data_IF_577413802853
#
_entry.id   IF_577413802853
#
_cell.length_a   1.000
_cell.length_b   1.000
_cell.length_c   1.000
_cell.angle_alpha   90.00
_cell.angle_beta   90.00
_cell.angle_gamma   90.00
#
_symmetry.space_group_name_H-M   'P 1'
#
loop_
_entity.id
_entity.type
_entity.pdbx_description
1 polymer ?
#
# COMPACT_ATOMS: atom_id res chain seq x y z
N UNK A 1 20.43 26.60 -22.05
CA UNK A 1 19.66 27.35 -20.93
C UNK A 1 17.73 26.24 -20.92
N UNK A 2 17.78 25.54 -21.94
CA UNK A 2 16.75 24.20 -21.99
C UNK A 2 17.09 23.05 -21.30
N UNK A 3 18.15 22.26 -21.69
CA UNK A 3 18.53 21.17 -20.71
C UNK A 3 18.06 20.99 -19.15
N UNK A 4 18.27 22.20 -18.25
CA UNK A 4 18.20 22.08 -16.84
C UNK A 4 16.07 22.19 -16.71
N UNK A 5 15.65 22.06 -17.55
CA UNK A 5 14.28 21.83 -16.97
C UNK A 5 13.45 21.01 -17.19
N UNK A 6 14.42 19.86 -18.07
CA UNK A 6 14.06 18.40 -18.25
C UNK A 6 14.38 17.63 -17.25
N UNK A 7 14.78 17.41 -16.58
CA UNK A 7 15.11 17.20 -15.44
C UNK A 7 14.10 17.08 -13.99
N UNK A 8 13.31 17.61 -14.37
CA UNK A 8 11.88 17.68 -13.15
C UNK A 8 10.61 16.84 -13.80
N UNK A 9 10.01 16.52 -14.97
CA UNK A 9 9.52 16.27 -15.41
C UNK A 9 8.89 14.78 -15.36
N UNK A 10 10.37 13.51 -14.94
CA UNK A 10 10.17 12.49 -15.22
C UNK A 10 10.02 11.43 -13.76
N UNK A 11 9.69 11.86 -12.75
CA UNK A 11 9.49 11.29 -11.35
C UNK A 11 7.85 11.84 -10.60
N UNK A 12 7.27 12.02 -11.20
CA UNK A 12 6.11 12.43 -10.79
C UNK A 12 5.05 11.32 -10.77
N UNK A 13 4.73 11.24 -9.12
CA UNK A 13 3.65 10.36 -8.71
C UNK A 13 3.05 10.71 -7.30
N UNK A 14 2.49 12.05 -7.54
CA UNK A 14 0.92 12.34 -7.25
C UNK A 14 0.89 14.10 -7.45
N UNK A 15 0.30 15.21 -7.81
CA UNK A 15 0.16 16.44 -8.03
C UNK A 15 -0.42 17.18 -6.57
N UNK A 16 0.33 18.54 -7.02
CA UNK A 16 0.61 19.53 -6.24
C UNK A 16 -0.84 20.41 -6.78
N UNK A 17 -1.78 21.04 -5.90
CA UNK A 17 -2.87 21.44 -6.14
C UNK A 17 -2.64 23.09 -6.38
N UNK A 18 -3.81 23.46 -8.19
CA UNK A 18 -4.33 24.66 -7.89
C UNK A 18 -5.72 24.41 -8.02
N UNK A 19 -6.67 25.03 -7.01
CA UNK A 19 -7.80 25.51 -6.94
C UNK A 19 -9.56 24.94 -7.86
N UNK A 20 -10.44 24.79 -7.26
CA UNK A 20 -11.66 24.16 -7.63
C UNK A 20 -11.64 22.74 -7.32
N UNK A 21 -13.30 22.48 -7.01
CA UNK A 21 -13.39 20.99 -6.52
C UNK A 21 -13.13 19.86 -7.28
N UNK A 22 -12.27 19.34 -7.13
CA UNK A 22 -11.86 18.16 -7.90
C UNK A 22 -12.53 16.84 -6.70
N UNK A 23 -13.16 15.72 -7.01
CA UNK A 23 -12.83 14.42 -6.79
C UNK A 23 -11.55 13.97 -7.04
N UNK A 24 -10.67 13.48 -6.34
CA UNK A 24 -9.17 12.92 -6.13
C UNK A 24 -9.56 11.82 -6.81
N UNK A 25 -8.92 11.16 -7.80
CA UNK A 25 -8.55 9.80 -8.79
C UNK A 25 -7.72 9.08 -7.87
N UNK A 26 -7.67 8.41 -6.47
CA UNK A 26 -7.02 7.86 -6.14
C UNK A 26 -6.82 6.25 -6.44
N UNK A 27 -5.99 5.43 -5.74
CA UNK A 27 -5.86 4.18 -6.59
C UNK A 27 -7.09 3.12 -6.53
N UNK A 28 -8.58 3.33 -5.66
CA UNK A 28 -9.04 2.71 -5.38
C UNK A 28 -10.25 2.84 -6.39
N UNK A 29 -9.93 3.86 -7.11
CA UNK A 29 -10.82 4.57 -8.46
C UNK A 29 -10.38 3.94 -9.68
N UNK A 30 -8.38 3.61 -9.54
CA UNK A 30 -7.95 3.02 -10.91
C UNK A 30 -8.01 1.19 -10.68
N UNK A 31 -8.13 0.57 -9.62
CA UNK A 31 -8.85 -0.63 -9.41
C UNK A 31 -10.49 -1.09 -9.93
N UNK A 32 -9.77 -2.31 -11.18
CA UNK A 32 -10.97 -2.77 -11.68
C UNK A 32 -12.87 -2.68 -10.55
N UNK A 33 -13.22 -2.03 -10.66
CA UNK A 33 -14.47 -2.31 -9.69
C UNK A 33 -14.95 -4.01 -9.50
N UNK A 34 -14.07 -4.24 -7.89
CA UNK A 34 -15.46 -5.81 -8.21
C UNK A 34 -17.01 -5.09 -8.20
N UNK A 35 -17.39 -5.38 -9.65
CA UNK A 35 -18.65 -5.23 -10.40
C UNK A 35 -19.25 -6.18 -9.28
N UNK A 36 -20.43 -5.44 -8.81
CA UNK A 36 -21.06 -6.81 -7.61
C UNK A 36 -21.60 -7.77 -8.13
N UNK A 37 -21.74 -8.28 -9.47
CA UNK A 37 -21.96 -9.33 -10.35
C UNK A 37 -20.73 -10.35 -11.14
N UNK A 38 -19.34 -9.20 -11.91
CA UNK A 38 -18.94 -9.90 -12.57
C UNK A 38 -17.18 -10.52 -11.69
N UNK A 39 -16.82 -9.33 -10.95
CA UNK A 39 -15.73 -10.22 -10.32
C UNK A 39 -15.69 -11.09 -8.97
N UNK A 40 -16.60 -11.12 -8.53
CA UNK A 40 -16.97 -12.28 -7.63
C UNK A 40 -16.36 -12.99 -8.41
N UNK A 41 -14.82 -13.82 -8.27
CA UNK A 41 -14.48 -14.98 -8.27
C UNK A 41 -15.60 -15.91 -8.42
N UNK A 42 -15.49 -16.62 -9.51
CA UNK A 42 -16.51 -17.74 -9.57
C UNK A 42 -16.92 -18.84 -8.03
N UNK A 43 -15.26 -18.82 -7.56
CA UNK A 43 -15.20 -19.81 -6.25
C UNK A 43 -15.91 -18.90 -4.90
N UNK A 44 -15.87 -17.55 -5.34
CA UNK A 44 -16.86 -16.88 -3.70
C UNK A 44 -18.67 -16.85 -4.74
N UNK A 45 -19.05 -16.76 -5.87
CA UNK A 45 -20.68 -17.42 -5.91
C UNK A 45 -20.96 -18.71 -5.61
N UNK A 46 -20.15 -19.29 -5.80
CA UNK A 46 -20.16 -20.47 -5.59
C UNK A 46 -20.41 -21.59 -4.21
N UNK A 47 -20.11 -20.59 -3.23
CA UNK A 47 -19.85 -21.07 -2.26
C UNK A 47 -21.36 -20.71 -0.85
N UNK A 48 -22.00 -19.70 -2.02
CA UNK A 48 -23.50 -19.07 -1.28
C UNK A 48 -24.40 -20.60 -1.45
N UNK A 49 -24.18 -21.46 -1.55
CA UNK A 49 -25.08 -22.67 -2.12
C UNK A 49 -24.66 -23.79 -1.90
N UNK A 50 -23.50 -23.75 -1.09
CA UNK A 50 -23.26 -25.35 -0.37
C UNK A 50 -23.39 -25.58 0.80
N UNK A 51 -23.67 -26.05 1.62
CA UNK A 51 -24.18 -26.77 3.17
C UNK A 51 -22.60 -26.70 3.84
N UNK A 52 -22.97 -26.52 5.47
CA UNK A 52 -21.40 -26.36 5.97
C UNK A 52 -20.10 -27.47 5.58
N UNK A 53 -18.93 -26.97 5.89
CA UNK A 53 -17.52 -27.88 5.34
C UNK A 53 -18.06 -29.25 6.40
N UNK A 54 -18.40 -30.39 5.89
CA UNK A 54 -18.15 -31.84 6.02
C UNK A 54 -16.42 -31.79 6.37
N UNK A 55 -15.36 -31.30 5.88
CA UNK A 55 -14.32 -31.74 5.86
C UNK A 55 -13.24 -30.69 7.56
N UNK A 56 -13.06 -31.55 8.47
CA UNK A 56 -11.89 -30.24 9.13
C UNK A 56 -11.00 -29.12 8.47
N UNK A 57 -10.56 -29.12 9.88
CA UNK A 57 -8.49 -28.47 9.29
C UNK A 57 -8.12 -29.46 9.70
N UNK A 58 -8.37 -30.64 9.37
CA UNK A 58 -7.07 -31.59 10.05
C UNK A 58 -6.08 -31.75 10.83
N UNK A 59 -4.79 -31.77 11.04
CA UNK A 59 -4.01 -31.44 11.74
C UNK A 59 -4.30 -29.97 12.70
N UNK A 60 -4.80 -28.76 11.90
CA UNK A 60 -5.07 -27.71 12.53
C UNK A 60 -6.57 -27.42 12.95
N UNK A 61 -6.79 -28.87 13.64
CA UNK A 61 -8.38 -28.68 13.99
C UNK A 61 -8.91 -28.44 15.64
N UNK A 62 -7.90 -27.31 16.10
CA UNK A 62 -7.32 -26.45 17.03
C UNK A 62 -8.82 -25.70 17.28
N UNK A 63 -9.13 -25.10 18.86
CA UNK A 63 -9.44 -24.57 19.61
C UNK A 63 -9.77 -23.22 18.80
N UNK A 64 -11.07 -23.06 18.51
CA UNK A 64 -11.67 -21.54 18.21
C UNK A 64 -10.85 -20.48 18.41
N UNK A 65 -10.48 -20.52 19.85
CA UNK A 65 -9.42 -19.24 20.27
C UNK A 65 -7.96 -19.15 20.20
N UNK A 66 -7.54 -20.46 19.72
CA UNK A 66 -5.96 -20.64 19.04
C UNK A 66 -6.17 -19.98 17.42
N UNK A 67 -6.97 -20.77 16.97
CA UNK A 67 -7.17 -20.44 15.49
C UNK A 67 -7.71 -18.83 15.52
N UNK A 68 -8.21 -18.31 16.10
CA UNK A 68 -8.27 -16.85 15.98
C UNK A 68 -6.78 -15.88 16.30
N UNK A 69 -6.82 -16.20 17.21
CA UNK A 69 -5.22 -15.72 17.55
C UNK A 69 -3.65 -15.90 16.30
N UNK A 70 -4.28 -16.89 15.63
CA UNK A 70 -3.33 -17.50 14.44
C UNK A 70 -3.71 -16.25 13.28
N UNK A 71 -5.55 -16.47 13.22
CA UNK A 71 -5.47 -15.19 11.89
C UNK A 71 -5.50 -14.18 12.09
N UNK A 72 -5.12 -13.38 13.63
CA UNK A 72 -4.75 -11.97 13.96
C UNK A 72 -3.54 -11.86 13.71
N UNK A 73 -2.40 -12.55 13.92
CA UNK A 73 -1.16 -12.44 13.75
C UNK A 73 -0.93 -13.02 12.41
N UNK A 74 -1.72 -13.60 11.53
CA UNK A 74 -1.17 -13.83 10.05
C UNK A 74 -0.89 -12.68 8.91
N UNK A 75 -0.16 -12.28 8.75
CA UNK A 75 -0.12 -11.13 6.98
C UNK A 75 -0.96 -11.43 6.09
N UNK A 76 -1.69 -10.59 4.98
CA UNK A 76 -3.08 -10.17 4.08
C UNK A 76 -2.25 -11.75 3.29
N UNK A 77 -1.19 -11.36 2.85
CA UNK A 77 -0.77 -12.68 1.85
C UNK A 77 -1.15 -14.64 2.46
N UNK A 78 -0.48 -14.56 3.94
CA UNK A 78 -0.79 -15.52 4.31
C UNK A 78 -2.45 -15.97 4.62
N UNK A 79 -2.60 -15.27 4.77
CA UNK A 79 -4.50 -14.95 4.68
C UNK A 79 -5.34 -15.50 3.56
N UNK A 80 -4.61 -14.57 2.44
CA UNK A 80 -5.12 -15.16 0.89
C UNK A 80 -5.14 -16.74 1.05
N UNK A 81 -3.48 -17.15 0.88
CA UNK A 81 -3.61 -18.37 1.38
C UNK A 81 -3.75 -19.11 1.57
N UNK A 82 -4.36 -19.44 3.14
CA UNK A 82 -4.70 -20.16 4.27
C UNK A 82 -6.59 -20.05 3.64
N UNK A 83 -7.15 -18.93 2.98
CA UNK A 83 -8.52 -19.13 2.80
C UNK A 83 -8.27 -19.93 1.16
N UNK A 84 -7.52 -20.07 0.52
CA UNK A 84 -7.47 -20.75 -0.41
C UNK A 84 -7.28 -22.76 0.19
N UNK A 85 -6.41 -22.95 1.01
CA UNK A 85 -6.51 -24.53 1.82
C UNK A 85 -7.67 -25.52 1.28
N UNK A 86 -8.62 -25.04 2.00
CA UNK A 86 -9.82 -25.33 1.96
C UNK A 86 -11.54 -25.09 2.80
N UNK A 87 -12.54 -25.22 2.32
CA UNK A 87 -13.79 -24.75 2.62
C UNK A 87 -13.45 -23.92 4.32
N UNK A 88 -13.52 -24.77 5.25
CA UNK A 88 -13.04 -24.51 6.35
C UNK A 88 -11.78 -23.59 6.77
N UNK A 89 -11.20 -23.39 6.45
CA UNK A 89 -9.72 -22.75 6.56
C UNK A 89 -10.62 -21.01 6.11
N UNK A 90 -11.19 -21.44 4.91
CA UNK A 90 -11.99 -20.46 3.84
C UNK A 90 -12.99 -19.50 4.95
N UNK A 91 -13.89 -20.49 5.78
CA UNK A 91 -15.13 -20.24 6.70
C UNK A 91 -14.25 -19.72 7.74
N UNK A 92 -13.21 -19.87 8.60
CA UNK A 92 -12.80 -19.53 9.76
C UNK A 92 -12.29 -17.73 9.57
N UNK A 93 -11.95 -17.80 8.48
CA UNK A 93 -10.93 -16.58 8.32
C UNK A 93 -11.84 -15.52 8.38
N UNK A 94 -13.36 -15.97 7.57
CA UNK A 94 -14.49 -14.81 7.00
C UNK A 94 -15.16 -14.89 8.04
N UNK A 95 -15.33 -15.49 9.38
CA UNK A 95 -15.84 -15.16 10.53
C UNK A 95 -15.15 -14.84 11.60
N UNK A 96 -13.70 -14.71 11.65
CA UNK A 96 -13.12 -14.05 12.12
C UNK A 96 -12.71 -12.40 12.01
N UNK A 97 -13.59 -11.99 14.03
CA UNK A 97 -14.30 -10.71 13.76
C UNK A 97 -13.61 -9.66 13.37
N UNK A 98 -11.98 -9.34 13.27
CA UNK A 98 -11.08 -8.06 12.63
C UNK A 98 -11.17 -8.27 11.09
N UNK A 99 -10.66 -9.47 10.88
CA UNK A 99 -11.33 -9.71 9.22
C UNK A 99 -12.16 -9.52 8.66
N UNK A 100 -13.10 -9.88 9.38
CA UNK A 100 -14.85 -9.93 8.99
C UNK A 100 -14.99 -8.44 8.69
N UNK A 101 -14.75 -7.49 10.00
CA UNK A 101 -15.19 -6.23 9.79
C UNK A 101 -14.22 -5.27 8.21
N UNK A 102 -12.78 -5.60 8.36
CA UNK A 102 -11.84 -4.92 7.29
C UNK A 102 -12.47 -5.38 5.86
N UNK A 103 -13.29 -6.81 5.74
CA UNK A 103 -13.33 -7.32 4.32
C UNK A 103 -14.97 -6.36 3.98
N UNK A 104 -15.62 -6.11 5.57
CA UNK A 104 -16.91 -5.83 5.02
C UNK A 104 -16.91 -4.34 4.85
N UNK A 105 -16.07 -2.98 5.50
CA UNK A 105 -16.26 -1.54 5.63
C UNK A 105 -14.64 -1.05 4.70
N UNK A 106 -13.29 -2.24 4.97
CA UNK A 106 -12.37 -1.57 3.94
C UNK A 106 -12.10 -2.37 3.14
N UNK A 107 -13.04 -3.01 2.04
CA UNK A 107 -12.63 -3.71 1.17
C UNK A 107 -11.25 -3.19 -0.13
N UNK A 108 -11.95 -1.81 -0.31
CA UNK A 108 -10.73 -0.65 -0.98
C UNK A 108 -9.32 -0.93 -0.58
N UNK A 109 -9.05 -0.54 0.66
CA UNK A 109 -7.94 -1.70 1.40
C UNK A 109 -7.28 -2.65 0.93
N UNK A 110 -8.20 -3.58 1.18
CA UNK A 110 -7.87 -5.48 0.54
C UNK A 110 -7.26 -5.03 -1.16
N UNK A 111 -8.27 -4.47 -1.62
CA UNK A 111 -7.91 -4.66 -3.47
C UNK A 111 -6.56 -3.63 -3.20
N UNK A 112 -6.52 -2.69 -3.16
CA UNK A 112 -5.01 -1.98 -2.89
C UNK A 112 -3.91 -2.52 -2.82
N UNK A 113 -4.05 -2.90 -1.41
CA UNK A 113 -2.89 -4.03 -0.66
C UNK A 113 -2.07 -5.19 -2.11
N UNK A 114 -2.96 -5.82 -2.23
CA UNK A 114 -2.44 -6.91 -3.47
C UNK A 114 -2.40 -6.18 -4.66
N UNK A 115 -2.81 -4.98 -5.37
CA UNK A 115 -2.68 -4.06 -6.84
C UNK A 115 -1.42 -3.76 -6.56
N UNK A 116 -0.91 -2.93 -5.60
CA UNK A 116 0.40 -2.60 -5.25
C UNK A 116 1.05 -3.53 -4.04
N UNK A 117 1.29 -4.78 -4.48
CA UNK A 117 1.76 -6.19 -3.71
C UNK A 117 2.34 -5.61 -2.22
N UNK A 118 2.00 -5.11 -1.49
CA UNK A 118 2.36 -5.18 -0.11
C UNK A 118 1.38 -5.32 0.97
N UNK A 119 0.58 -6.77 -0.01
CA UNK A 119 0.04 -7.79 1.55
C UNK A 119 0.65 -8.77 2.41
N UNK A 120 2.30 -8.08 2.09
CA UNK A 120 2.63 -9.51 2.87
C UNK A 120 3.22 -8.50 4.43
N UNK A 121 3.52 -7.00 4.04
CA UNK A 121 3.70 -5.87 4.73
C UNK A 121 2.95 -5.89 6.35
N UNK A 122 1.82 -6.11 6.30
CA UNK A 122 0.88 -5.89 7.35
C UNK A 122 -0.15 -7.11 7.70
N UNK A 123 -0.03 -7.44 9.32
CA UNK A 123 -1.33 -8.44 9.90
C UNK A 123 -2.32 -7.84 10.06
N UNK A 124 -3.35 -8.70 9.96
CA UNK A 124 -4.72 -8.63 10.30
C UNK A 124 -5.13 -7.48 11.54
N UNK A 125 -4.04 -8.23 12.62
CA UNK A 125 -4.29 -6.98 13.88
C UNK A 125 -4.05 -5.75 13.77
N UNK A 126 -2.29 -5.46 13.22
CA UNK A 126 -2.49 -4.24 13.00
C UNK A 126 -3.44 -3.41 11.99
N UNK A 127 -3.66 -4.18 10.73
CA UNK A 127 -4.45 -3.79 9.89
C UNK A 127 -6.23 -3.28 10.86
N UNK A 128 -6.34 -3.91 11.46
CA UNK A 128 -7.39 -3.59 11.94
C UNK A 128 -7.47 -2.24 12.86
N UNK A 129 -6.58 -2.49 14.05
CA UNK A 129 -6.04 -1.38 14.82
C UNK A 129 -5.99 0.16 13.81
N UNK A 130 -5.62 -0.06 13.00
CA UNK A 130 -5.24 1.56 11.72
C UNK A 130 -6.19 1.65 11.06
N UNK A 131 -7.17 1.37 10.85
CA UNK A 131 -8.46 1.15 10.33
C UNK A 131 -9.62 1.59 11.41
N UNK A 132 -9.31 1.12 12.24
CA UNK A 132 -10.08 1.54 13.56
C UNK A 132 -9.86 2.63 13.94
N UNK A 133 -8.64 3.13 14.02
CA UNK A 133 -8.52 4.68 14.45
C UNK A 133 -8.87 5.56 13.56
N UNK A 134 -9.85 6.78 13.85
CA UNK A 134 -9.88 7.90 13.26
C UNK A 134 -9.74 8.84 12.91
N UNK A 135 -8.28 9.25 13.53
CA UNK A 135 -7.29 10.06 13.50
C UNK A 135 -6.50 9.95 12.63
N UNK A 136 -5.74 11.25 11.95
CA UNK A 136 -4.97 12.16 11.16
C UNK A 136 -3.26 11.45 12.08
N UNK A 137 -2.81 10.83 11.30
CA UNK A 137 -1.28 10.73 12.06
C UNK A 137 -0.73 11.55 12.40
N UNK A 138 -1.28 12.98 11.76
CA UNK A 138 0.22 14.55 11.60
C UNK A 138 -0.85 15.23 12.34
N UNK A 139 -1.83 15.35 12.28
CA UNK A 139 -2.76 17.15 12.80
C UNK A 139 -3.84 16.00 13.62
N UNK A 140 -4.39 15.41 13.85
CA UNK A 140 -5.82 14.91 14.41
C UNK A 140 -6.66 14.98 13.85
N UNK A 141 -7.11 15.32 12.53
CA UNK A 141 -7.65 15.33 11.96
C UNK A 141 -8.32 14.36 11.78
N UNK A 142 -9.55 14.26 11.18
CA UNK A 142 -10.24 12.86 10.57
C UNK A 142 -9.22 12.11 9.81
N UNK A 143 -8.55 10.96 9.71
CA UNK A 143 -7.81 10.48 8.79
C UNK A 143 -8.82 9.45 7.67
N UNK A 144 -9.50 10.16 6.61
CA UNK A 144 -10.15 9.60 5.41
C UNK A 144 -9.62 8.56 4.98
N UNK A 145 -8.39 8.45 4.60
CA UNK A 145 -7.44 7.80 3.75
C UNK A 145 -6.48 7.09 4.77
N UNK A 146 -5.53 5.76 4.40
CA UNK A 146 -4.92 5.13 4.28
C UNK A 146 -3.67 4.96 3.49
N UNK A 147 -2.36 5.41 3.86
CA UNK A 147 -1.08 5.41 3.19
C UNK A 147 -1.15 3.89 3.09
N UNK A 148 -1.61 3.13 2.24
CA UNK A 148 -0.88 2.00 1.91
C UNK A 148 0.81 1.49 2.14
N UNK A 149 1.75 2.07 2.00
CA UNK A 149 2.85 1.77 2.26
C UNK A 149 3.29 2.03 3.63
N UNK A 150 2.89 2.80 4.29
CA UNK A 150 3.62 2.92 5.90
C UNK A 150 2.37 2.38 6.73
N UNK A 151 0.96 2.00 6.31
CA UNK A 151 -0.40 1.74 7.02
C UNK A 151 -0.65 3.05 7.99
N UNK A 152 -0.28 4.49 7.74
CA UNK A 152 -0.67 5.49 8.68
C UNK A 152 -2.18 5.81 8.22
N UNK A 153 -2.94 6.61 8.82
CA UNK A 153 -4.16 7.47 8.53
C UNK A 153 -3.46 8.36 7.98
N UNK A 154 -4.63 9.03 7.32
CA UNK A 154 -3.86 10.52 6.52
C UNK A 154 -5.17 10.98 6.13
N UNK A 155 -5.40 12.43 6.65
CA UNK A 155 -6.13 13.37 6.37
C UNK A 155 -6.77 13.68 4.81
N UNK A 156 -7.29 14.18 3.90
CA UNK A 156 -7.45 14.93 2.93
C UNK A 156 -6.40 15.41 2.54
N UNK A 157 -5.96 16.57 3.48
CA UNK A 157 -5.35 17.95 3.60
C UNK A 157 -3.79 17.39 3.15
N UNK A 158 -3.66 16.55 4.42
CA UNK A 158 -1.79 15.92 4.64
C UNK A 158 -1.73 14.91 3.38
N UNK A 159 -2.78 14.45 2.98
CA UNK A 159 -2.07 13.35 1.91
C UNK A 159 -2.14 14.30 0.77
N UNK A 160 -3.10 15.31 0.52
CA UNK A 160 -2.91 16.49 -0.75
C UNK A 160 -1.85 17.03 -1.13
N UNK A 161 -0.95 17.69 0.20
CA UNK A 161 -0.38 18.64 0.23
C UNK A 161 1.20 18.41 0.82
N UNK A 162 1.36 17.21 1.34
CA UNK A 162 2.43 16.75 1.88
C UNK A 162 3.60 15.71 0.97
N UNK A 163 4.61 16.30 0.56
CA UNK A 163 5.41 15.18 -0.30
C UNK A 163 5.71 13.66 0.25
N UNK A 164 5.78 13.91 1.32
CA UNK A 164 6.40 12.65 2.27
C UNK A 164 5.12 11.38 1.95
N UNK A 165 3.97 11.84 1.58
CA UNK A 165 2.85 11.06 0.99
C UNK A 165 2.80 10.43 -0.69
N UNK A 166 3.63 10.83 -1.21
CA UNK A 166 4.34 11.12 -2.58
C UNK A 166 5.37 10.00 -2.78
N UNK A 167 5.03 8.74 -3.23
CA UNK A 167 6.16 8.04 -3.56
C UNK A 167 6.93 8.41 -4.44
N UNK A 168 8.57 7.90 -4.07
CA UNK A 168 9.65 8.05 -5.31
C UNK A 168 10.09 6.85 -6.35
N UNK A 169 10.80 7.04 -7.13
CA UNK A 169 11.02 6.31 -8.09
C UNK A 169 12.14 5.58 -7.39
N UNK A 170 13.42 4.49 -7.58
CA UNK A 170 14.41 3.93 -7.24
C UNK A 170 15.24 4.76 -7.67
N UNK A 171 14.88 5.34 -8.50
CA UNK A 171 16.18 6.08 -9.56
C UNK A 171 16.20 7.63 -8.56
N UNK A 172 15.27 8.02 -8.21
CA UNK A 172 14.99 9.69 -7.49
C UNK A 172 15.75 9.34 -6.30
N UNK A 173 14.71 8.13 -5.21
CA UNK A 173 15.98 8.24 -4.13
C UNK A 173 16.97 8.09 -3.97
N UNK A 174 17.85 7.33 -4.93
CA UNK A 174 19.41 6.87 -4.56
C UNK A 174 19.66 8.91 -5.31
N UNK A 175 19.18 9.51 -6.32
CA UNK A 175 19.27 10.57 -6.66
C UNK A 175 19.69 12.03 -5.58
N UNK A 176 18.48 12.52 -4.86
CA UNK A 176 17.84 12.77 -4.00
C UNK A 176 18.40 12.91 -2.74
N UNK A 177 18.58 11.87 -1.95
CA UNK A 177 19.29 11.42 -0.66
C UNK A 177 20.58 11.13 -0.65
N UNK A 178 21.31 10.86 -1.85
CA UNK A 178 22.70 9.90 -2.08
C UNK A 178 22.53 8.79 -1.67
N UNK A 179 21.50 8.41 -1.81
CA UNK A 179 21.52 6.71 -0.84
C UNK A 179 22.01 5.31 -1.92
N UNK A 180 22.66 4.65 -1.27
CA UNK A 180 23.17 3.28 -2.01
C UNK A 180 22.22 2.52 -2.04
N UNK A 181 22.42 1.80 -3.56
CA UNK A 181 21.66 0.34 -3.71
C UNK A 181 21.51 -0.34 -2.48
N UNK A 182 22.11 -0.91 -1.57
CA UNK A 182 22.26 -2.20 -0.42
C UNK A 182 21.13 -0.97 0.69
N UNK A 183 21.09 0.22 0.86
CA UNK A 183 20.16 1.26 2.15
C UNK A 183 18.84 1.01 1.13
N UNK A 184 18.76 1.10 -0.18
CA UNK A 184 17.42 1.28 -0.92
C UNK A 184 16.94 -0.02 -0.89
N UNK A 185 17.75 -0.88 -0.70
CA UNK A 185 16.93 -2.60 -0.59
C UNK A 185 16.20 -2.61 0.74
N UNK A 186 16.52 -2.41 1.61
CA UNK A 186 15.72 -2.15 3.27
C UNK A 186 14.74 -1.35 3.30
N UNK A 187 14.64 -0.23 2.70
CA UNK A 187 13.37 0.85 2.05
C UNK A 187 11.90 0.10 2.35
N UNK A 188 10.70 0.33 3.07
CA UNK A 188 9.27 0.25 2.66
C UNK A 188 9.38 0.23 0.92
N UNK A 189 8.88 -0.45 0.12
CA UNK A 189 8.92 -0.89 -1.28
C UNK A 189 7.69 -1.30 -1.43
N UNK A 190 7.15 -0.67 -2.60
CA UNK A 190 5.73 -1.48 -3.64
C UNK A 190 5.50 -1.25 -5.11
N UNK A 191 4.75 -1.99 -5.48
CA UNK A 191 4.74 -1.57 -7.37
C UNK A 191 3.79 -0.84 -7.43
N UNK A 192 3.94 0.00 -8.46
CA UNK A 192 3.22 1.30 -9.03
C UNK A 192 2.00 0.12 -9.70
N UNK A 193 0.62 0.85 -9.69
CA UNK A 193 -0.42 0.37 -10.39
C UNK A 193 -0.39 0.89 -11.48
N UNK A 194 -1.52 0.89 -12.53
CA UNK A 194 -1.41 1.75 -13.60
C UNK A 194 -3.10 2.15 -13.25
N UNK A 195 -2.99 3.59 -13.90
CA UNK A 195 -4.49 4.11 -13.56
C UNK A 195 -4.01 5.98 -13.51
N UNK A 196 -5.12 6.71 -13.39
CA UNK A 196 -5.76 8.46 -13.45
C UNK A 196 -5.34 8.64 -11.91
N UNK A 197 -4.49 9.40 -11.58
CA UNK A 197 -3.66 9.98 -10.42
C UNK A 197 -3.72 11.14 -10.60
N UNK A 198 -4.39 11.58 -9.38
CA UNK A 198 -5.06 12.89 -9.48
C UNK A 198 -5.57 13.48 -10.74
N UNK A 199 -4.48 14.71 -11.70
CA UNK A 199 -4.75 15.02 -12.58
C UNK A 199 -4.09 14.28 -13.73
N UNK A 200 -2.76 13.68 -13.33
CA UNK A 200 -2.21 12.50 -14.47
C UNK A 200 -2.72 11.13 -14.91
N UNK A 201 -2.24 10.61 -15.91
CA UNK A 201 -2.22 9.64 -16.46
C UNK A 201 -0.87 8.75 -16.06
N UNK A 202 -1.42 7.52 -15.16
CA UNK A 202 0.33 6.92 -15.34
C UNK A 202 0.34 5.40 -16.07
N UNK A 203 0.62 5.07 -17.29
CA UNK A 203 0.88 3.83 -18.06
C UNK A 203 1.49 3.48 -18.29
N UNK A 204 1.89 2.25 -18.50
CA UNK A 204 3.46 1.64 -19.18
C UNK A 204 3.15 0.94 -20.22
N UNK A 205 2.99 1.21 -21.32
CA UNK A 205 2.80 0.19 -22.67
C UNK A 205 3.89 -1.12 -22.73
N UNK A 206 4.82 -1.27 -21.61
CA UNK A 206 5.81 -2.64 -22.27
C UNK A 206 6.23 -3.09 -20.46
N UNK A 207 6.29 -2.77 -19.61
CA UNK A 207 6.37 -3.43 -18.25
C UNK A 207 4.88 -3.33 -17.45
N UNK A 208 4.68 -4.18 -16.75
CA UNK A 208 3.45 -3.79 -15.74
C UNK A 208 3.65 -3.39 -14.59
N UNK A 209 4.69 -3.31 -13.93
CA UNK A 209 4.47 -2.91 -12.46
C UNK A 209 5.95 -1.89 -12.40
N UNK A 210 6.28 -0.19 -11.24
CA UNK A 210 7.29 0.15 -11.24
C UNK A 210 7.76 -0.19 -9.98
N UNK A 211 8.80 -0.43 -9.75
CA UNK A 211 9.23 0.02 -8.16
C UNK A 211 9.33 1.05 -7.57
N UNK A 212 8.53 1.62 -6.66
CA UNK A 212 8.04 2.67 -5.54
C UNK A 212 8.69 2.85 -4.16
N UNK A 213 9.38 4.06 -3.60
CA UNK A 213 9.92 3.86 -2.49
C UNK A 213 9.10 4.67 -1.86
N UNK A 214 8.69 4.59 -0.16
CA UNK A 214 8.49 5.63 0.68
C UNK A 214 9.56 6.87 0.54
N UNK A 215 8.71 7.83 0.38
CA UNK A 215 9.85 9.45 0.51
C UNK A 215 10.24 9.34 1.67
N UNK A 216 8.99 9.16 2.67
CA UNK A 216 9.70 9.86 4.18
C UNK A 216 10.86 8.60 4.66
N UNK A 217 10.93 7.64 4.15
CA UNK A 217 11.96 6.09 4.77
C UNK A 217 12.83 6.85 3.74
N UNK A 218 13.65 7.03 2.72
CA UNK A 218 14.02 7.58 2.06
C UNK A 218 14.94 8.60 2.54
N UNK A 219 13.94 9.51 2.41
CA UNK A 219 14.67 10.69 3.32
C UNK A 219 15.06 10.43 4.72
N UNK A 220 14.59 9.80 5.58
CA UNK A 220 15.04 9.36 7.18
C UNK A 220 16.49 8.82 6.89
N UNK A 221 16.69 7.28 5.53
CA UNK A 221 17.90 6.99 5.56
C UNK A 221 18.86 7.54 4.88
N UNK A 222 18.58 8.94 4.22
CA UNK A 222 19.47 9.69 4.34
C UNK A 222 20.16 10.21 4.88
N UNK A 223 18.94 11.01 5.39
CA UNK A 223 19.85 11.46 7.15
C UNK A 223 20.79 10.78 7.83
N UNK A 224 20.20 9.06 7.97
CA UNK A 224 21.01 8.22 8.51
C UNK A 224 22.63 8.11 8.08
N UNK A 225 22.42 7.74 7.14
CA UNK A 225 23.66 7.66 5.96
C UNK A 225 25.18 8.62 5.97
N UNK A 226 24.34 9.95 5.87
CA UNK A 226 24.73 11.13 5.40
C UNK A 226 25.37 12.14 6.71
N UNK A 227 25.03 11.28 8.12
CA UNK A 227 24.53 11.96 9.33
C UNK A 227 24.00 13.46 9.69
N UNK A 228 23.48 13.99 8.86
CA UNK A 228 22.93 15.15 9.16
C UNK A 228 22.43 15.44 7.40
N UNK A 229 21.72 16.28 7.18
CA UNK A 229 20.82 17.52 6.55
C UNK A 229 21.38 17.69 5.34
N UNK A 230 22.43 19.00 6.18
CA UNK A 230 23.59 19.62 5.53
C UNK A 230 24.52 18.78 4.51
N UNK A 231 24.83 17.65 5.44
CA UNK A 231 26.04 17.00 4.75
C UNK A 231 25.33 15.84 3.74
N UNK A 232 23.84 15.62 3.44
CA UNK A 232 23.25 14.67 2.79
C UNK A 232 22.79 15.89 1.27
N UNK A 233 22.61 17.06 1.70
CA UNK A 233 22.59 17.83 0.40
C UNK A 233 24.01 18.08 -0.13
N UNK A 234 25.28 18.46 0.82
CA UNK A 234 26.46 18.61 0.04
C UNK A 234 27.06 17.32 -0.57
N UNK A 235 26.58 16.31 -0.10
CA UNK A 235 27.30 14.93 -0.89
C UNK A 235 26.17 14.68 -2.19
N UNK A 236 25.19 15.21 -2.27
CA UNK A 236 24.50 15.18 -3.43
C UNK A 236 24.40 16.38 -4.63
N UNK A 237 25.18 17.55 -4.07
CA UNK A 237 25.56 18.64 -5.03
C UNK A 237 26.71 18.38 -5.33
N UNK A 238 27.65 17.39 -5.10
CA UNK A 238 28.53 17.25 -5.43
C UNK A 238 29.11 16.16 -6.37
N UNK A 239 28.49 15.14 -6.20
CA UNK A 239 27.81 13.73 -7.09
C UNK A 239 27.28 13.94 -8.75
N UNK A 240 28.42 14.15 -9.55
CA UNK A 240 27.48 13.77 -11.07
C UNK A 240 26.99 12.58 -10.70
N UNK A 241 25.71 12.61 -11.08
CA UNK A 241 24.72 11.08 -11.14
C UNK A 241 24.98 10.63 -12.93
N UNK A 242 25.96 10.40 -13.18
CA UNK A 242 26.25 9.37 -14.52
C UNK A 242 25.82 8.07 -14.32
N UNK A 243 24.52 7.81 -14.65
CA UNK A 243 23.86 6.48 -14.44
C UNK A 243 22.91 6.38 -15.56
#
# INVERSE_FOLDING_TARGET
NEEREQLAELAYFGWRSNRTGFRFRTLDWNLPLLDRWELVSPRCIILAKTGPSTVGLGTLDLPLKILSCIVSSLDISAIDQFKAMNRRSLEVVNTHPQFKIINQQAHDTLRGLRAIKTKHMIIVQTLFEKLSTSQCSEYGDYGGYIYLVTFERVCCRCFAKKDRYLPLREIDALKQFGLTLEILRTLPRFQGYPGHYGKGFFTREKEPYISLIDSASAYGAGIVCHESFEAMQEYVANINFNI
#
